data_IF_372109201618
#
_entry.id   IF_372109201618
#
_cell.length_a   1.000
_cell.length_b   1.000
_cell.length_c   1.000
_cell.angle_alpha   90.00
_cell.angle_beta   90.00
_cell.angle_gamma   90.00
#
_symmetry.space_group_name_H-M   'P 1'
#
loop_
_entity.id
_entity.type
_entity.pdbx_description
1 polymer ?
#
# COMPACT_ATOMS: atom_id res chain seq x y z
N UNK A 1 13.27 -8.01 1.97
CA UNK A 1 12.06 -7.08 3.12
C UNK A 1 11.83 -5.99 1.76
N UNK A 2 10.02 -5.90 1.20
CA UNK A 2 10.16 -4.29 -0.15
C UNK A 2 8.65 -3.99 0.56
N UNK A 3 8.94 -2.79 0.84
CA UNK A 3 7.96 -2.01 1.65
C UNK A 3 7.33 -1.04 -0.09
N UNK A 4 6.01 -1.04 -0.20
CA UNK A 4 5.17 -0.26 -0.99
C UNK A 4 4.72 1.19 -0.31
N UNK A 5 5.19 2.13 -1.53
CA UNK A 5 4.77 3.26 -0.39
C UNK A 5 4.17 3.63 -1.51
N UNK A 6 3.03 4.24 -1.56
CA UNK A 6 1.38 4.05 -1.96
C UNK A 6 1.10 5.74 -2.10
N UNK A 7 1.46 6.40 -3.24
CA UNK A 7 1.05 8.06 -3.51
C UNK A 7 -0.19 8.26 -3.93
N UNK A 8 -1.02 8.98 -3.08
CA UNK A 8 -2.25 8.81 -3.44
C UNK A 8 -2.61 10.47 -3.75
N UNK A 9 -1.29 11.42 -4.33
CA UNK A 9 -1.75 12.76 -4.44
C UNK A 9 -2.40 12.80 -6.33
N UNK A 10 -3.00 13.54 -5.99
CA UNK A 10 -2.79 14.02 -7.88
C UNK A 10 -1.57 14.40 -8.31
N UNK A 11 -0.99 15.27 -7.94
CA UNK A 11 0.38 15.88 -8.13
C UNK A 11 1.28 14.75 -7.84
N UNK A 12 2.03 14.02 -8.85
CA UNK A 12 3.10 13.02 -8.88
C UNK A 12 4.18 12.90 -7.93
N UNK A 13 4.51 14.42 -7.98
CA UNK A 13 5.44 14.84 -7.39
C UNK A 13 5.70 15.92 -6.68
N UNK A 14 4.45 15.61 -5.80
CA UNK A 14 4.33 16.95 -5.16
C UNK A 14 4.88 16.60 -3.29
N UNK A 15 4.47 17.22 -2.42
CA UNK A 15 4.33 17.09 -1.23
C UNK A 15 4.39 15.96 -0.27
N UNK A 16 3.60 14.99 -0.91
CA UNK A 16 2.92 13.45 -0.59
C UNK A 16 4.36 12.84 -1.39
N UNK A 17 4.80 13.04 -2.49
CA UNK A 17 5.86 12.55 -3.01
C UNK A 17 7.21 12.31 -1.80
N UNK A 18 7.59 13.64 -1.99
CA UNK A 18 8.99 14.14 -0.96
C UNK A 18 8.34 13.32 0.23
N UNK A 19 7.44 13.55 1.35
CA UNK A 19 7.32 12.72 2.19
C UNK A 19 7.26 11.35 1.99
N UNK A 20 7.02 10.27 0.86
CA UNK A 20 7.69 9.17 1.23
C UNK A 20 8.62 9.20 1.17
N UNK A 21 8.96 9.88 0.42
CA UNK A 21 10.95 10.11 -0.18
C UNK A 21 11.67 9.69 1.46
N UNK A 22 11.47 11.05 1.94
CA UNK A 22 12.10 10.75 3.06
C UNK A 22 12.00 9.64 3.93
N UNK A 23 10.39 8.54 3.94
CA UNK A 23 10.37 7.74 4.63
C UNK A 23 11.30 6.33 4.08
N UNK A 24 11.76 6.46 2.52
CA UNK A 24 12.07 5.57 1.74
C UNK A 24 13.72 5.43 1.78
N UNK A 25 14.40 6.82 2.03
CA UNK A 25 15.99 6.70 2.44
C UNK A 25 16.08 6.10 3.71
N UNK A 26 14.99 6.77 4.86
CA UNK A 26 15.30 5.88 6.34
C UNK A 26 15.39 4.11 6.18
N UNK A 27 13.98 4.12 4.86
CA UNK A 27 14.17 2.64 5.09
C UNK A 27 15.96 1.81 4.42
N UNK A 28 16.08 2.56 3.41
CA UNK A 28 16.95 2.22 2.60
C UNK A 28 18.37 2.22 3.08
N UNK A 29 18.55 2.88 3.83
CA UNK A 29 19.65 2.49 5.43
C UNK A 29 19.54 1.70 6.20
N UNK A 30 18.30 0.90 6.56
CA UNK A 30 18.12 -0.13 6.92
C UNK A 30 17.91 -1.50 6.26
N UNK A 31 18.59 -1.07 5.04
CA UNK A 31 18.25 -2.42 3.94
C UNK A 31 16.93 -2.71 3.50
N UNK A 32 15.94 -2.03 3.52
CA UNK A 32 14.73 -2.66 3.03
C UNK A 32 14.64 -1.52 1.75
N UNK A 33 14.12 -2.28 0.62
CA UNK A 33 14.03 -2.07 -0.75
C UNK A 33 12.50 -1.51 -0.63
N UNK A 34 12.50 -0.10 -1.27
CA UNK A 34 11.02 0.05 -1.64
C UNK A 34 10.84 0.86 -3.17
N UNK A 35 9.80 0.19 -3.53
CA UNK A 35 9.32 0.86 -4.39
C UNK A 35 7.63 1.93 -4.22
N UNK A 36 7.89 3.36 -5.12
CA UNK A 36 6.67 4.06 -4.92
C UNK A 36 5.48 3.55 -6.02
N UNK A 37 4.26 3.42 -6.17
CA UNK A 37 3.30 3.36 -6.40
C UNK A 37 2.03 4.43 -6.74
N UNK A 38 2.32 5.66 -7.36
CA UNK A 38 1.44 6.64 -8.09
C UNK A 38 0.32 6.13 -8.37
N UNK A 39 -0.84 6.63 -7.74
CA UNK A 39 -2.48 5.93 -8.22
C UNK A 39 -2.64 6.76 -9.74
N UNK A 40 -2.07 7.71 -9.65
CA UNK A 40 -2.62 8.72 -11.05
C UNK A 40 -3.76 9.33 -10.37
N UNK A 41 -3.84 10.42 -11.94
CA UNK A 41 -4.90 11.21 -11.84
C UNK A 41 -6.38 11.20 -12.51
N UNK A 42 -6.33 9.31 -13.19
CA UNK A 42 -7.78 9.43 -13.42
C UNK A 42 -8.65 9.01 -12.24
N UNK A 43 -10.17 9.30 -12.79
CA UNK A 43 -10.85 9.23 -11.57
C UNK A 43 -11.19 7.66 -11.18
N UNK A 44 -10.79 7.34 -9.89
CA UNK A 44 -11.12 5.96 -9.27
C UNK A 44 -12.31 5.57 -8.67
N UNK A 45 -13.54 5.17 -9.72
CA UNK A 45 -15.00 5.12 -8.97
C UNK A 45 -15.06 4.32 -7.77
N UNK A 46 -15.72 4.60 -6.67
CA UNK A 46 -15.93 3.61 -5.82
C UNK A 46 -16.29 2.65 -5.83
N UNK A 47 -16.43 1.84 -4.72
CA UNK A 47 -17.08 -0.07 -4.69
C UNK A 47 -18.34 0.33 -4.66
N UNK A 48 -19.14 -0.73 -6.20
CA UNK A 48 -20.30 -0.52 -6.07
C UNK A 48 -21.17 -1.87 -5.72
N UNK A 49 -20.21 -2.18 -4.05
CA UNK A 49 -20.46 -3.35 -4.07
C UNK A 49 -21.10 -5.03 -5.18
N UNK A 50 -20.59 -5.03 -5.83
CA UNK A 50 -20.97 -6.08 -6.73
C UNK A 50 -20.81 -7.68 -6.39
N UNK A 51 -19.72 -8.09 -5.67
CA UNK A 51 -19.51 -9.27 -5.45
C UNK A 51 -18.63 -9.96 -6.48
N UNK A 52 -18.30 -9.43 -7.26
CA UNK A 52 -17.73 -9.97 -8.26
C UNK A 52 -16.44 -10.27 -8.25
N UNK A 53 -15.49 -9.77 -7.04
CA UNK A 53 -14.33 -10.05 -6.17
C UNK A 53 -14.55 -11.71 -5.42
N UNK A 54 -15.97 -11.69 -5.38
CA UNK A 54 -15.81 -13.43 -4.79
C UNK A 54 -15.75 -14.44 -5.83
N UNK A 55 -15.84 -14.29 -6.68
CA UNK A 55 -15.83 -15.17 -7.98
C UNK A 55 -13.83 -14.88 -8.94
N UNK A 56 -14.21 -13.66 -9.22
CA UNK A 56 -12.68 -13.23 -9.60
C UNK A 56 -11.23 -13.23 -9.02
N UNK A 57 -11.36 -13.26 -8.10
CA UNK A 57 -10.80 -12.72 -6.99
C UNK A 57 -10.01 -11.30 -7.54
N UNK A 58 -10.36 -10.13 -8.49
CA UNK A 58 -9.68 -9.51 -8.70
C UNK A 58 -11.45 -7.86 -8.83
N UNK A 59 -10.96 -6.95 -8.28
CA UNK A 59 -12.06 -6.12 -8.41
C UNK A 59 -12.45 -6.12 -10.15
N UNK A 60 -13.63 -6.01 -10.47
CA UNK A 60 -14.21 -5.35 -11.39
C UNK A 60 -14.21 -4.50 -12.44
N UNK A 61 -13.63 -3.55 -11.94
CA UNK A 61 -13.28 -2.17 -12.86
C UNK A 61 -11.42 -2.36 -12.56
N UNK A 62 -11.00 -2.88 -14.14
CA UNK A 62 -9.55 -2.92 -14.55
C UNK A 62 -9.05 -1.61 -14.63
N UNK A 63 -8.45 -1.07 -13.15
CA UNK A 63 -7.38 -0.28 -13.01
C UNK A 63 -6.62 -0.01 -12.28
N UNK A 64 -6.14 1.08 -11.66
CA UNK A 64 -5.22 1.50 -10.68
C UNK A 64 -5.38 0.20 -9.71
N UNK A 65 -6.12 -0.27 -9.22
CA UNK A 65 -6.56 -0.73 -7.98
C UNK A 65 -6.19 -2.57 -8.69
N UNK A 66 -6.25 -2.77 -9.29
CA UNK A 66 -6.00 -4.21 -9.44
C UNK A 66 -4.39 -4.27 -10.11
N UNK A 67 -3.40 -3.40 -10.16
CA UNK A 67 -2.39 -3.52 -10.62
C UNK A 67 -1.84 -3.18 -8.95
N UNK A 68 -2.05 -2.35 -8.39
CA UNK A 68 -1.46 -2.40 -6.70
C UNK A 68 -1.76 -3.45 -6.12
N UNK A 69 -2.87 -4.08 -6.12
CA UNK A 69 -3.14 -5.61 -5.79
C UNK A 69 -2.34 -6.63 -6.14
N UNK A 70 -1.53 -6.74 -7.10
CA UNK A 70 -0.98 -8.05 -8.12
C UNK A 70 0.73 -7.47 -7.47
N UNK A 71 1.17 -6.18 -7.20
CA UNK A 71 2.50 -5.59 -6.36
C UNK A 71 2.35 -5.95 -5.00
N UNK A 72 1.05 -5.85 -4.50
CA UNK A 72 1.24 -6.13 -3.07
C UNK A 72 1.55 -7.44 -2.59
N UNK A 73 1.10 -8.30 -3.51
CA UNK A 73 1.30 -9.37 -3.43
C UNK A 73 3.05 -9.89 -3.27
N UNK A 74 3.95 -9.08 -4.18
CA UNK A 74 5.16 -8.95 -3.30
C UNK A 74 5.84 -8.20 -2.73
N UNK A 75 4.85 -7.74 -1.73
CA UNK A 75 5.10 -6.74 -1.00
C UNK A 75 5.22 -7.29 0.54
N UNK A 76 6.10 -6.51 1.56
CA UNK A 76 6.16 -7.50 2.83
C UNK A 76 5.45 -6.22 3.98
N UNK A 77 5.81 -4.84 3.42
CA UNK A 77 5.07 -3.44 3.90
C UNK A 77 4.27 -2.27 2.94
N UNK A 78 3.64 -2.10 3.82
CA UNK A 78 2.76 -0.73 3.46
C UNK A 78 3.00 0.14 3.66
N UNK A 79 3.41 1.59 3.08
CA UNK A 79 2.68 2.97 3.63
C UNK A 79 1.83 3.56 2.49
N UNK A 80 0.92 4.23 3.05
CA UNK A 80 -0.27 5.48 2.23
C UNK A 80 0.16 6.67 2.59
N UNK A 81 0.42 7.48 1.33
CA UNK A 81 0.07 8.72 1.59
C UNK A 81 -0.49 9.31 0.80
N UNK A 82 -1.23 10.34 1.38
CA UNK A 82 -2.46 11.18 1.00
C UNK A 82 -2.27 12.55 0.93
N UNK A 83 -2.75 13.87 0.32
CA UNK A 83 -2.97 14.90 0.50
C UNK A 83 -4.36 15.13 1.17
N UNK A 84 -4.65 16.12 2.36
CA UNK A 84 -5.81 16.03 2.71
C UNK A 84 -6.39 17.12 1.77
N UNK A 85 -7.72 16.72 1.86
CA UNK A 85 -8.79 17.40 0.60
C UNK A 85 -10.36 17.66 1.84
N UNK A 86 -10.34 18.23 2.31
CA UNK A 86 -11.58 18.69 2.89
C UNK A 86 -11.80 18.18 4.45
N UNK A 87 -10.92 18.25 4.97
CA UNK A 87 -10.47 17.47 6.99
C UNK A 87 -10.50 16.01 6.64
N UNK A 88 -10.26 15.14 4.89
CA UNK A 88 -10.06 13.93 4.92
C UNK A 88 -8.84 13.53 3.91
N UNK A 89 -8.86 12.35 3.98
CA UNK A 89 -7.50 11.78 2.64
C UNK A 89 -8.64 12.57 1.47
N UNK A 90 -7.60 12.64 0.18
CA UNK A 90 -7.69 12.80 -1.00
C UNK A 90 -9.26 11.40 -1.55
N UNK A 91 -10.40 11.55 -2.50
CA UNK A 91 -11.47 11.42 -2.98
C UNK A 91 -10.87 9.77 -3.49
N UNK A 92 -10.06 10.00 -4.22
CA UNK A 92 -9.52 9.23 -5.21
C UNK A 92 -8.28 8.16 -4.34
N UNK A 93 -7.81 8.63 -3.05
CA UNK A 93 -7.21 7.48 -2.00
C UNK A 93 -8.48 6.79 -1.62
N UNK A 94 -9.39 7.54 -1.13
CA UNK A 94 -10.27 6.84 0.08
C UNK A 94 -11.15 5.52 -0.86
N UNK A 95 -11.18 5.55 -2.17
CA UNK A 95 -11.90 4.88 -3.42
C UNK A 95 -11.06 3.69 -3.51
N UNK A 96 -9.55 3.90 -3.90
CA UNK A 96 -8.31 3.06 -4.24
C UNK A 96 -8.51 1.88 -2.40
N UNK A 97 -8.60 2.64 -1.63
CA UNK A 97 -8.66 1.89 -0.46
C UNK A 97 -9.90 1.13 0.17
N UNK A 98 -10.61 1.64 -0.28
CA UNK A 98 -12.09 0.68 0.10
C UNK A 98 -12.08 -0.47 -1.15
N UNK A 99 -11.60 -0.18 -2.54
CA UNK A 99 -11.69 -1.22 -3.69
C UNK A 99 -10.54 -2.03 -3.45
N UNK A 100 -9.21 -1.87 -2.95
CA UNK A 100 -8.25 -2.59 -2.65
C UNK A 100 -8.70 -3.38 -1.43
N UNK A 101 -8.87 -3.22 -0.24
CA UNK A 101 -8.96 -3.64 0.97
C UNK A 101 -10.43 -4.67 0.63
N UNK A 102 -11.08 -4.35 0.11
CA UNK A 102 -12.39 -5.05 0.10
C UNK A 102 -12.28 -6.16 -1.09
N UNK A 103 -12.22 -5.63 -2.02
CA UNK A 103 -11.71 -7.00 -2.74
C UNK A 103 -10.56 -7.89 -2.79
N UNK A 104 -9.52 -7.52 -1.82
CA UNK A 104 -8.29 -8.57 -1.20
C UNK A 104 -9.35 -9.19 -0.35
N UNK A 105 -9.96 -8.59 0.38
CA UNK A 105 -10.96 -9.53 1.75
C UNK A 105 -11.73 -10.59 1.13
N UNK A 106 -12.72 -10.38 0.18
CA UNK A 106 -13.86 -10.86 -0.49
C UNK A 106 -13.05 -11.88 -1.18
N UNK A 107 -12.46 -11.86 -1.98
CA UNK A 107 -11.34 -12.71 -3.04
C UNK A 107 -10.56 -13.36 -2.94
N UNK A 108 -9.56 -13.25 -2.00
CA UNK A 108 -8.22 -13.96 -1.67
C UNK A 108 -8.18 -13.86 0.36
N UNK A 109 -9.61 -13.47 0.66
CA UNK A 109 -8.83 -13.94 2.51
C UNK A 109 -7.57 -12.68 2.92
N UNK A 110 -7.19 -11.85 2.22
CA UNK A 110 -6.54 -10.50 2.84
C UNK A 110 -4.84 -11.05 2.53
N UNK A 111 -4.67 -12.08 1.73
CA UNK A 111 -3.27 -12.78 1.57
C UNK A 111 -1.95 -11.72 1.28
N UNK A 112 -2.42 -11.04 0.50
CA UNK A 112 -1.72 -9.55 0.00
C UNK A 112 -1.26 -8.34 0.86
N UNK A 113 -1.89 -8.80 2.29
CA UNK A 113 -1.79 -7.83 3.61
C UNK A 113 -1.51 -8.90 4.65
N UNK A 114 -1.29 -9.95 4.58
CA UNK A 114 -1.02 -10.77 5.80
C UNK A 114 0.24 -10.90 5.71
N UNK A 115 1.14 -11.10 7.00
CA UNK A 115 2.43 -11.83 7.12
C UNK A 115 2.39 -12.89 6.05
N UNK A 116 3.51 -12.80 5.49
CA UNK A 116 4.01 -14.26 4.22
C UNK A 116 4.73 -15.19 5.53
N UNK A 117 3.87 -16.19 5.60
CA UNK A 117 4.32 -17.20 6.78
C UNK A 117 5.40 -17.83 5.28
N UNK A 118 6.63 -17.89 5.48
CA UNK A 118 7.59 -18.75 4.73
C UNK A 118 8.91 -17.95 4.07
N UNK A 119 8.50 -16.18 4.53
CA UNK A 119 9.82 -15.24 3.81
C UNK A 119 10.36 -15.56 5.37
N UNK A 120 11.63 -15.92 5.26
CA UNK A 120 13.10 -15.77 6.13
C UNK A 120 12.64 -14.18 6.35
N UNK A 121 11.95 -13.48 7.68
CA UNK A 121 12.32 -12.54 8.16
C UNK A 121 13.65 -12.28 8.14
N UNK A 122 14.09 -11.69 7.87
CA UNK A 122 15.71 -10.69 8.81
C UNK A 122 14.80 -10.53 9.68
N UNK A 123 15.34 -11.13 10.92
CA UNK A 123 14.91 -10.72 12.31
C UNK A 123 15.83 -9.35 12.37
N UNK A 124 15.21 -8.17 12.74
CA UNK A 124 15.77 -7.03 13.16
C UNK A 124 16.62 -7.36 13.90
N UNK A 125 18.42 -6.87 14.13
CA UNK A 125 19.41 -7.84 15.32
C UNK A 125 18.39 -6.55 16.34
N UNK A 126 17.97 -7.72 17.50
CA UNK A 126 17.31 -7.32 18.56
C UNK A 126 18.51 -6.20 19.29
N UNK A 127 18.44 -4.95 19.36
CA UNK A 127 19.20 -4.16 19.69
C UNK A 127 19.40 -4.80 21.33
N UNK A 128 20.93 -4.34 21.30
CA UNK A 128 21.45 -5.09 22.73
C UNK A 128 20.80 -4.10 23.91
N UNK A 129 20.95 -5.02 24.79
CA UNK A 129 20.52 -4.49 26.12
C UNK A 129 21.31 -3.21 26.52
N UNK A 130 20.37 -1.93 26.91
CA UNK A 130 20.84 -1.18 27.12
C UNK A 130 20.81 -1.38 28.71
N UNK A 131 21.49 -2.11 29.02
CA UNK A 131 22.39 -2.32 30.97
C UNK A 131 21.71 -1.01 31.50
N UNK A 132 20.95 -0.48 32.54
CA UNK A 132 21.14 -0.08 33.66
C UNK A 132 21.48 1.61 34.22
N UNK A 133 20.85 2.08 34.10
CA UNK A 133 21.03 3.28 35.54
C UNK A 133 19.77 3.22 36.02
#
# INVERSE_FOLDING_TARGET
MKVLLVNGSPHKNGCTHTALGLVADVLHEEGIETEEFWIGIKPIGGCIACHQCDKRHDCVFDDAVNVFRKKALEADGFLFGSPVHYAALAGNMKTFLDRAFYSEARGNGNKAFLPQTGRSRHQCPQGGDHGGL
#
